data_IF_906434569967
#
_entry.id   IF_906434569967
#
_cell.length_a   1.000
_cell.length_b   1.000
_cell.length_c   1.000
_cell.angle_alpha   90.00
_cell.angle_beta   90.00
_cell.angle_gamma   90.00
#
_symmetry.space_group_name_H-M   'P 1'
#
loop_
_entity.id
_entity.type
_entity.pdbx_description
1 polymer ?
#
# COMPACT_ATOMS: atom_id res chain seq x y z
N UNK A 1 4.23 -6.63 1.74
CA UNK A 1 4.93 -5.65 0.43
C UNK A 1 4.11 -5.86 -0.39
N UNK A 2 3.71 -4.58 -1.37
CA UNK A 2 2.55 -3.91 -2.25
C UNK A 2 2.96 -4.67 -3.90
N UNK A 3 2.07 -4.67 -4.31
CA UNK A 3 2.00 -5.14 -5.92
C UNK A 3 2.97 -4.04 -6.71
N UNK A 4 3.70 -4.22 -7.69
CA UNK A 4 4.54 -3.26 -8.60
C UNK A 4 5.25 -2.00 -7.72
N UNK A 5 5.33 -2.42 -6.70
CA UNK A 5 6.35 -1.76 -6.06
C UNK A 5 7.86 -2.44 -5.51
N UNK A 6 8.88 -1.82 -6.55
CA UNK A 6 10.09 -2.35 -6.12
C UNK A 6 10.44 -2.01 -4.16
N UNK A 7 10.98 -3.26 -3.90
CA UNK A 7 10.73 -3.59 -2.53
C UNK A 7 12.33 -4.25 -2.34
N UNK A 8 13.13 -3.86 -1.98
CA UNK A 8 14.44 -4.49 -1.09
C UNK A 8 14.38 -4.84 0.54
N UNK A 9 15.78 -6.00 0.48
CA UNK A 9 15.98 -6.47 1.79
C UNK A 9 17.39 -6.66 1.54
N UNK A 10 18.19 -6.72 2.84
CA UNK A 10 19.51 -6.94 2.82
C UNK A 10 20.13 -8.36 3.62
N UNK A 11 20.40 -9.12 3.11
CA UNK A 11 21.29 -10.65 3.20
C UNK A 11 22.13 -10.73 3.82
N UNK A 12 22.70 -11.49 5.29
CA UNK A 12 23.32 -11.61 5.40
C UNK A 12 24.20 -13.10 4.89
N UNK A 13 25.19 -12.93 4.27
CA UNK A 13 26.05 -13.92 3.87
C UNK A 13 27.45 -14.33 4.64
N UNK A 14 27.73 -14.00 5.59
CA UNK A 14 29.15 -14.21 6.51
C UNK A 14 29.10 -15.36 6.97
N UNK A 15 28.16 -15.98 7.11
CA UNK A 15 28.12 -17.42 7.84
C UNK A 15 28.70 -18.51 6.68
N UNK A 16 28.14 -18.18 5.41
CA UNK A 16 28.59 -18.76 4.22
C UNK A 16 29.42 -17.82 3.26
N UNK A 17 29.84 -16.85 3.35
CA UNK A 17 30.77 -16.31 2.80
C UNK A 17 32.37 -16.41 3.86
N UNK A 18 33.38 -17.24 3.02
CA UNK A 18 34.60 -16.84 3.73
C UNK A 18 35.76 -15.53 2.95
N UNK A 19 35.30 -14.86 2.16
CA UNK A 19 35.92 -13.76 1.45
C UNK A 19 34.80 -13.07 0.70
N UNK A 20 33.67 -13.04 0.60
CA UNK A 20 32.68 -11.80 0.25
C UNK A 20 32.82 -12.18 -1.42
N UNK A 21 33.60 -12.88 -2.05
CA UNK A 21 33.52 -12.88 -3.80
C UNK A 21 32.70 -13.49 -4.81
N UNK A 22 31.71 -14.51 -3.78
CA UNK A 22 31.19 -15.66 -4.76
C UNK A 22 30.12 -14.92 -5.54
N UNK A 23 29.46 -15.43 -6.05
CA UNK A 23 28.16 -15.40 -6.81
C UNK A 23 26.93 -15.68 -6.02
N UNK A 24 25.85 -15.06 -5.83
CA UNK A 24 24.95 -14.84 -5.36
C UNK A 24 23.51 -14.44 -6.69
N UNK A 25 22.78 -16.08 -6.19
CA UNK A 25 21.35 -15.72 -6.98
C UNK A 25 19.96 -15.71 -5.95
N UNK A 26 19.21 -14.92 -6.60
CA UNK A 26 18.20 -14.67 -5.92
C UNK A 26 16.67 -15.07 -6.98
N UNK A 27 15.90 -15.46 -6.58
CA UNK A 27 14.75 -15.93 -7.32
C UNK A 27 13.50 -16.39 -6.54
N UNK A 28 12.54 -15.02 -7.38
CA UNK A 28 11.29 -14.83 -6.52
C UNK A 28 10.08 -16.21 -7.48
N UNK A 29 9.56 -16.71 -6.30
CA UNK A 29 8.71 -17.66 -6.69
C UNK A 29 7.15 -17.06 -6.36
N UNK A 30 6.21 -16.67 -7.37
CA UNK A 30 4.54 -16.65 -6.93
C UNK A 30 4.19 -17.57 -6.58
N UNK A 31 3.13 -17.19 -6.52
CA UNK A 31 1.64 -18.01 -6.18
C UNK A 31 0.98 -18.30 -6.97
N UNK A 32 1.37 -18.46 -8.90
CA UNK A 32 1.37 -19.02 -9.84
C UNK A 32 2.76 -20.36 -10.00
N UNK A 33 3.09 -20.26 -9.39
CA UNK A 33 4.45 -21.20 -9.79
C UNK A 33 5.64 -20.39 -10.59
N UNK A 34 4.99 -19.19 -11.33
CA UNK A 34 6.11 -18.15 -11.83
C UNK A 34 7.40 -18.23 -11.06
N UNK A 35 8.67 -18.38 -12.03
CA UNK A 35 9.67 -17.69 -11.14
C UNK A 35 10.57 -17.02 -11.58
N UNK A 36 11.47 -15.84 -11.37
CA UNK A 36 11.63 -14.52 -11.64
C UNK A 36 13.06 -14.36 -10.92
N UNK A 37 13.83 -13.98 -11.52
CA UNK A 37 15.29 -13.86 -10.92
C UNK A 37 15.36 -12.42 -10.85
N UNK A 38 16.00 -12.10 -9.11
CA UNK A 38 15.94 -10.79 -8.84
C UNK A 38 17.21 -9.77 -8.70
N UNK A 39 17.86 -8.67 -8.64
CA UNK A 39 18.46 -8.17 -9.11
C UNK A 39 19.10 -8.04 -7.48
N UNK A 40 20.56 -8.53 -7.37
CA UNK A 40 21.13 -8.82 -6.10
C UNK A 40 22.69 -7.57 -6.37
N UNK A 41 22.86 -6.54 -5.40
CA UNK A 41 23.45 -5.53 -5.32
C UNK A 41 24.69 -6.19 -3.93
N UNK A 42 26.21 -6.34 -4.72
CA UNK A 42 27.07 -6.62 -3.20
C UNK A 42 27.37 -5.79 -2.54
N UNK A 43 27.28 -5.80 -1.22
CA UNK A 43 28.02 -4.05 -0.52
C UNK A 43 29.30 -4.15 0.27
N UNK A 44 29.97 -5.40 -0.46
CA UNK A 44 30.96 -5.45 0.04
C UNK A 44 31.55 -5.32 1.57
N UNK A 45 30.52 -5.77 2.03
CA UNK A 45 31.23 -6.59 3.27
C UNK A 45 30.46 -7.60 4.09
N UNK A 46 30.63 -8.67 3.04
CA UNK A 46 29.86 -9.53 3.09
C UNK A 46 28.14 -9.74 3.03
N UNK A 47 27.49 -8.77 3.10
CA UNK A 47 25.68 -8.92 3.18
C UNK A 47 25.25 -7.93 1.54
N UNK A 48 24.24 -8.75 0.93
CA UNK A 48 23.53 -8.14 -0.11
C UNK A 48 22.43 -7.74 -0.04
N UNK A 49 22.30 -6.54 -1.21
CA UNK A 49 21.00 -6.52 -1.07
C UNK A 49 20.26 -6.78 -2.47
N UNK A 50 18.98 -7.41 -2.33
CA UNK A 50 17.72 -8.07 -2.75
C UNK A 50 17.03 -7.15 -3.48
N UNK A 51 16.51 -6.90 -4.63
CA UNK A 51 15.36 -5.80 -4.95
C UNK A 51 14.44 -7.02 -5.39
N UNK A 52 13.19 -6.98 -5.59
CA UNK A 52 12.20 -7.38 -6.17
C UNK A 52 10.88 -6.80 -6.18
N UNK A 53 10.25 -7.11 -7.43
CA UNK A 53 8.82 -6.15 -7.37
C UNK A 53 8.00 -7.80 -7.40
N UNK A 54 6.63 -8.23 -6.46
CA UNK A 54 5.55 -8.81 -6.73
C UNK A 54 4.75 -8.56 -7.31
N UNK A 55 4.01 -8.98 -8.47
CA UNK A 55 2.78 -9.09 -9.45
C UNK A 55 1.98 -9.65 -9.54
N UNK A 56 2.25 -10.62 -8.59
CA UNK A 56 0.35 -11.45 -7.77
C UNK A 56 0.25 -10.87 -6.73
N UNK A 57 -0.95 -11.18 -6.51
CA UNK A 57 -1.07 -11.26 -4.75
C UNK A 57 -1.01 -12.87 -4.06
N UNK A 58 -0.81 -12.38 -2.97
CA UNK A 58 -0.70 -13.72 -2.75
C UNK A 58 1.03 -14.10 -1.81
N UNK A 59 1.14 -14.99 -1.46
CA UNK A 59 2.23 -15.31 -0.92
C UNK A 59 3.59 -15.90 -2.05
N UNK A 60 4.43 -14.99 -1.95
CA UNK A 60 5.50 -15.54 -2.88
C UNK A 60 6.96 -16.06 -1.86
N UNK A 61 8.02 -16.60 -2.46
CA UNK A 61 9.28 -17.51 -2.01
C UNK A 61 9.71 -16.65 -2.56
N UNK A 62 10.89 -16.00 -1.95
CA UNK A 62 12.42 -14.89 -2.08
C UNK A 62 13.59 -16.49 -1.60
N UNK A 63 13.83 -17.27 -2.67
CA UNK A 63 15.08 -17.90 -2.78
C UNK A 63 16.12 -17.40 -2.88
N UNK A 64 17.32 -17.32 -2.00
CA UNK A 64 18.48 -16.68 -2.29
C UNK A 64 19.83 -17.49 -2.07
N UNK A 65 20.82 -17.58 -2.39
CA UNK A 65 21.60 -18.71 -2.51
C UNK A 65 23.25 -17.75 -3.25
N UNK A 66 23.85 -18.68 -2.27
CA UNK A 66 25.81 -17.72 -2.43
C UNK A 66 26.52 -19.34 -2.60
N UNK A 67 26.73 -19.08 -4.11
CA UNK A 67 27.41 -20.18 -4.37
C UNK A 67 26.99 -21.64 -4.60
N UNK A 68 25.60 -21.46 -5.03
CA UNK A 68 24.52 -22.49 -4.52
C UNK A 68 24.07 -22.91 -3.28
N UNK A 69 24.78 -22.39 -2.39
CA UNK A 69 24.37 -22.49 -0.85
C UNK A 69 23.37 -21.87 -0.26
N UNK A 70 22.47 -22.23 0.22
CA UNK A 70 21.16 -21.22 0.94
C UNK A 70 21.69 -20.03 1.96
N UNK A 71 21.67 -18.92 1.73
CA UNK A 71 22.21 -17.93 3.10
C UNK A 71 20.61 -18.38 4.15
N UNK A 72 21.07 -17.74 5.60
CA UNK A 72 20.44 -18.06 6.41
C UNK A 72 18.90 -17.12 6.29
N UNK A 73 18.13 -18.14 6.42
CA UNK A 73 16.96 -17.54 6.19
C UNK A 73 16.15 -17.74 5.73
N UNK A 74 16.98 -18.17 4.45
CA UNK A 74 16.04 -18.71 2.78
C UNK A 74 15.48 -19.81 3.14
N UNK A 75 14.37 -19.95 2.35
CA UNK A 75 13.60 -19.05 1.68
C UNK A 75 13.02 -18.53 2.29
N UNK A 76 12.68 -17.10 2.05
CA UNK A 76 11.89 -16.20 2.67
C UNK A 76 10.30 -16.24 2.01
N UNK A 77 9.71 -15.88 2.86
CA UNK A 77 8.07 -15.45 2.80
C UNK A 77 7.91 -14.64 2.80
N UNK A 78 6.87 -13.91 1.58
CA UNK A 78 6.46 -12.51 1.80
C UNK A 78 4.95 -12.40 1.41
N UNK A 79 4.04 -11.92 2.08
CA UNK A 79 3.10 -11.81 1.65
C UNK A 79 2.86 -10.50 0.59
N UNK A 80 2.59 -10.67 -0.92
CA UNK A 80 2.26 -9.77 -1.49
C UNK A 80 0.86 -9.07 -1.68
N UNK A 81 0.16 -8.17 -1.48
CA UNK A 81 -0.91 -7.25 -1.20
C UNK A 81 -1.01 -6.32 -2.02
N UNK A 82 -2.26 -5.43 -2.94
CA UNK A 82 -2.84 -4.65 -3.87
C UNK A 82 -1.85 -3.14 -2.70
N UNK A 83 -1.18 -2.40 -3.93
CA UNK A 83 -1.02 -1.05 -3.06
C UNK A 83 -2.09 0.12 -3.14
N UNK A 84 -1.93 1.24 -1.83
CA UNK A 84 -2.97 2.15 -1.64
C UNK A 84 -2.27 2.79 -2.73
N UNK A 85 -3.36 3.84 -3.76
CA UNK A 85 -2.61 4.88 -4.37
C UNK A 85 -3.85 6.02 -3.67
N UNK A 86 -3.36 6.66 -2.72
CA UNK A 86 -4.60 7.92 -2.42
C UNK A 86 -4.43 9.18 -3.10
N UNK A 87 -3.91 9.31 -4.14
CA UNK A 87 -4.05 10.20 -5.22
C UNK A 87 -5.42 9.73 -5.76
N UNK A 88 -5.70 8.57 -5.89
CA UNK A 88 -7.15 8.19 -6.77
C UNK A 88 -8.51 8.59 -5.95
N UNK A 89 -8.37 8.63 -4.43
CA UNK A 89 -9.56 9.57 -3.84
C UNK A 89 -9.91 10.50 -4.55
N UNK A 90 -11.19 10.15 -4.78
CA UNK A 90 -11.71 12.11 -5.17
C UNK A 90 -13.25 12.12 -4.75
N UNK A 91 -13.22 13.43 -3.92
CA UNK A 91 -14.59 13.73 -3.09
C UNK A 91 -15.69 14.85 -4.05
N UNK A 92 -16.73 14.62 -4.24
CA UNK A 92 -17.34 15.81 -5.89
C UNK A 92 -18.56 16.19 -4.66
N UNK A 93 -19.58 17.44 -5.08
CA UNK A 93 -20.85 17.62 -5.25
C UNK A 93 -21.40 18.69 -4.19
N UNK A 94 -22.47 18.79 -4.24
CA UNK A 94 -22.44 20.00 -3.89
C UNK A 94 -22.28 20.14 -2.23
N UNK A 95 -22.38 19.33 -1.27
CA UNK A 95 -22.03 19.76 -0.11
C UNK A 95 -20.77 19.66 0.13
N UNK A 96 -19.72 19.83 -0.38
CA UNK A 96 -18.26 20.27 -0.60
C UNK A 96 -18.19 21.63 -0.65
N UNK A 97 -19.29 22.17 -1.87
CA UNK A 97 -19.08 23.73 -1.88
C UNK A 97 -20.32 24.41 -1.57
N UNK A 98 -21.67 24.60 -1.20
CA UNK A 98 -22.27 24.88 -0.42
C UNK A 98 -23.30 24.29 -0.02
N UNK A 99 -24.03 24.70 1.46
CA UNK A 99 -25.03 24.11 2.18
C UNK A 99 -25.94 25.18 2.89
N UNK A 100 -26.99 24.75 2.98
CA UNK A 100 -27.58 25.35 3.31
C UNK A 100 -28.31 24.95 5.43
N UNK A 101 -27.72 25.94 6.37
CA UNK A 101 -28.59 25.43 7.26
C UNK A 101 -29.60 24.73 7.71
N UNK A 102 -29.22 23.75 8.46
CA UNK A 102 -30.36 22.97 8.71
C UNK A 102 -30.92 22.08 7.43
N UNK A 103 -30.45 22.38 6.44
CA UNK A 103 -31.08 21.21 5.38
C UNK A 103 -30.12 20.04 5.01
N UNK A 104 -30.42 18.45 5.27
CA UNK A 104 -29.33 17.89 4.94
C UNK A 104 -28.79 17.72 3.26
N UNK A 105 -27.52 18.06 3.26
CA UNK A 105 -27.02 17.61 2.10
C UNK A 105 -25.82 16.80 1.81
N UNK A 106 -25.55 16.37 0.95
CA UNK A 106 -25.06 15.59 0.21
C UNK A 106 -23.16 15.53 -0.36
N UNK A 107 -22.34 14.52 -0.53
CA UNK A 107 -21.28 14.38 -1.34
C UNK A 107 -20.75 13.08 -1.83
N UNK A 108 -20.61 13.28 -2.71
CA UNK A 108 -19.80 11.91 -2.85
C UNK A 108 -18.51 11.88 -2.87
N UNK A 109 -18.15 10.34 -2.11
CA UNK A 109 -16.50 10.21 -2.47
C UNK A 109 -16.30 8.80 -3.18
N UNK A 110 -15.41 8.94 -4.34
CA UNK A 110 -14.51 7.96 -5.21
C UNK A 110 -13.43 7.39 -4.41
N UNK A 111 -13.77 6.22 -4.52
CA UNK A 111 -12.00 5.13 -3.86
C UNK A 111 -11.73 4.76 -5.05
N UNK A 112 -12.65 4.10 -6.06
CA UNK A 112 -12.36 3.26 -7.76
C UNK A 112 -10.49 3.50 -7.38
N UNK A 113 -9.64 2.11 -7.39
CA UNK A 113 -8.76 1.84 -7.78
C UNK A 113 -7.61 2.62 -6.41
N UNK A 114 -8.27 3.17 -5.64
CA UNK A 114 -6.86 3.79 -4.43
C UNK A 114 -6.72 2.66 -3.32
N UNK A 115 -7.03 1.38 -3.93
CA UNK A 115 -6.71 0.12 -2.84
C UNK A 115 -7.58 -0.32 -2.11
N UNK A 116 -6.67 -1.56 -1.01
CA UNK A 116 -7.93 -1.46 0.73
C UNK A 116 -6.55 -0.68 1.34
N UNK A 117 -7.86 0.34 1.85
CA UNK A 117 -7.34 1.12 3.12
C UNK A 117 -8.05 1.97 4.25
N UNK A 118 -8.18 2.53 4.86
CA UNK A 118 -8.80 3.50 5.81
C UNK A 118 -9.26 4.86 5.03
N UNK A 119 -10.58 5.39 5.18
CA UNK A 119 -10.59 6.56 4.99
C UNK A 119 -11.02 7.47 6.24
N UNK A 120 -10.23 8.51 6.52
CA UNK A 120 -10.53 9.60 7.32
C UNK A 120 -11.23 10.67 6.50
N UNK A 121 -12.25 11.00 7.46
CA UNK A 121 -13.19 12.19 7.22
C UNK A 121 -13.56 12.92 8.54
N UNK A 122 -13.42 14.62 7.92
CA UNK A 122 -13.19 15.48 9.20
C UNK A 122 -14.49 16.77 8.73
N UNK A 123 -15.21 17.29 9.38
CA UNK A 123 -15.84 18.46 9.13
C UNK A 123 -15.73 19.51 9.72
N UNK A 124 -14.66 20.04 9.65
CA UNK A 124 -14.38 21.15 10.50
C UNK A 124 -15.23 22.32 10.25
N UNK A 125 -15.93 23.10 11.58
CA UNK A 125 -17.22 23.73 11.72
C UNK A 125 -17.54 24.88 12.82
N UNK A 126 -18.05 25.10 13.33
CA UNK A 126 -18.37 25.55 14.45
C UNK A 126 -19.53 25.24 15.61
N UNK A 127 -19.90 23.67 15.00
CA UNK A 127 -20.53 22.81 15.77
C UNK A 127 -20.70 21.17 15.29
N UNK A 128 -20.36 20.49 15.87
CA UNK A 128 -20.00 19.18 15.29
C UNK A 128 -22.12 18.47 14.43
N UNK A 129 -21.42 18.41 12.99
CA UNK A 129 -22.28 18.18 12.23
C UNK A 129 -22.45 16.28 11.98
N UNK A 130 -23.64 15.87 12.67
CA UNK A 130 -23.67 14.53 12.13
C UNK A 130 -23.46 14.01 10.94
N UNK A 131 -22.31 12.96 10.35
CA UNK A 131 -22.10 12.63 9.41
C UNK A 131 -22.80 11.17 9.67
N UNK A 132 -23.44 10.63 8.20
CA UNK A 132 -24.20 9.16 7.93
C UNK A 132 -23.38 9.13 6.40
N UNK A 133 -22.54 7.90 6.43
CA UNK A 133 -21.82 7.35 5.16
C UNK A 133 -22.79 6.26 4.83
N UNK A 134 -23.29 6.46 3.28
CA UNK A 134 -23.64 5.48 2.86
C UNK A 134 -22.82 4.69 1.53
N UNK A 135 -22.54 3.49 1.69
CA UNK A 135 -21.87 3.17 0.76
C UNK A 135 -22.19 2.57 -0.62
N UNK A 136 -22.59 2.15 -1.72
CA UNK A 136 -23.39 2.23 -2.65
C UNK A 136 -22.40 0.92 -2.97
N UNK A 137 -21.51 0.48 -2.45
CA UNK A 137 -21.07 -1.05 -3.11
C UNK A 137 -20.33 -1.19 -4.83
N UNK A 138 -20.12 0.40 -5.24
CA UNK A 138 -19.66 0.55 -6.39
C UNK A 138 -17.78 0.77 -6.39
N UNK A 139 -17.63 1.39 -5.38
CA UNK A 139 -16.53 1.76 -4.88
C UNK A 139 -16.61 3.36 -4.83
N UNK A 140 -18.14 4.18 -4.80
CA UNK A 140 -18.15 5.50 -4.18
C UNK A 140 -19.29 5.37 -2.70
N UNK A 141 -18.92 6.01 -1.93
CA UNK A 141 -19.35 6.43 -0.79
C UNK A 141 -20.39 7.53 -1.16
N UNK A 142 -21.62 7.82 -0.54
CA UNK A 142 -22.19 8.74 -0.37
C UNK A 142 -21.99 9.41 1.20
N UNK A 143 -21.60 10.30 1.66
CA UNK A 143 -21.67 11.24 2.53
C UNK A 143 -22.82 12.53 3.01
N UNK A 144 -24.26 12.36 3.79
CA UNK A 144 -24.76 13.01 3.99
C UNK A 144 -24.59 13.53 5.91
N UNK A 145 -25.17 14.79 5.56
CA UNK A 145 -24.10 15.69 7.18
C UNK A 145 -25.50 16.73 7.11
N UNK A 146 -25.72 17.09 8.10
CA UNK A 146 -26.62 18.36 8.53
C UNK A 146 -25.74 19.14 8.95
N UNK A 147 -25.88 20.51 8.18
CA UNK A 147 -24.87 21.98 8.69
C UNK A 147 -25.86 22.35 9.93
N UNK A 148 -25.38 22.93 11.05
CA UNK A 148 -25.98 23.60 11.78
C UNK A 148 -25.34 24.99 11.82
N UNK A 149 -24.52 25.42 11.23
CA UNK A 149 -23.58 26.21 11.15
C UNK A 149 -22.90 26.07 9.82
N UNK A 150 -22.81 27.06 8.89
CA UNK A 150 -21.86 27.38 7.72
C UNK A 150 -20.83 27.64 7.55
N UNK A 151 -19.61 26.57 7.29
CA UNK A 151 -17.82 27.03 7.32
C UNK A 151 -17.37 25.76 6.56
N UNK A 152 -16.06 26.71 5.56
CA UNK A 152 -15.58 25.54 4.78
C UNK A 152 -15.34 23.85 5.13
N UNK A 153 -15.47 23.13 4.60
CA UNK A 153 -15.22 21.88 4.32
C UNK A 153 -13.66 21.61 4.15
N UNK A 154 -12.81 20.53 5.03
CA UNK A 154 -11.89 20.63 4.41
C UNK A 154 -11.71 18.77 4.55
N UNK A 155 -11.64 18.23 3.21
CA UNK A 155 -11.57 16.09 3.37
C UNK A 155 -9.75 15.83 3.93
N UNK A 156 -9.75 15.78 5.20
CA UNK A 156 -8.83 15.00 6.12
C UNK A 156 -7.99 13.93 5.49
N UNK A 157 -7.64 13.34 4.32
CA UNK A 157 -6.84 11.86 4.12
C UNK A 157 -6.26 11.35 5.18
N UNK A 158 -6.27 10.81 6.58
CA UNK A 158 -5.56 10.07 6.96
C UNK A 158 -4.64 9.09 6.38
N UNK A 159 -3.58 9.10 6.30
CA UNK A 159 -2.61 8.41 5.75
C UNK A 159 -2.39 7.43 7.37
N UNK A 160 -2.51 6.12 6.82
CA UNK A 160 -2.03 5.16 7.60
C UNK A 160 -0.57 4.19 7.13
#
# INVERSE_FOLDING_TARGET
>A
VFLESPTEFTVDAKSVTGSGAGHVECLLTSPSGRIVRCPVKNMGDGTYQVQYAPYEQGIHQIEVTYENIPVPGSPFRINAIPGCDPLRVRAYGPGLEYAITNEPTTFTIETKGAGQGSLGLAIEGPSEAKMVCKDNQDGTCIMEYLPVRINKMKLIKQKM
#
